data_IF_559241036621
#
_entry.id   IF_559241036621
#
_cell.length_a   1.000
_cell.length_b   1.000
_cell.length_c   1.000
_cell.angle_alpha   90.00
_cell.angle_beta   90.00
_cell.angle_gamma   90.00
#
_symmetry.space_group_name_H-M   'P 1'
#
loop_
_entity.id
_entity.type
_entity.pdbx_description
1 polymer ?
#
# COMPACT_ATOMS: atom_id res chain seq x y z
N UNK A 1 12.13 6.58 13.17
CA UNK A 1 11.42 5.77 11.82
C UNK A 1 10.08 6.33 11.46
N UNK A 2 9.88 6.82 10.67
CA UNK A 2 8.78 7.10 10.15
C UNK A 2 7.55 6.24 9.43
N UNK A 3 6.69 5.54 10.44
CA UNK A 3 5.84 4.23 10.21
C UNK A 3 5.06 4.49 8.95
N UNK A 4 4.36 5.74 8.52
CA UNK A 4 3.54 5.78 7.07
C UNK A 4 4.60 7.16 6.53
N UNK A 5 4.38 7.03 5.07
CA UNK A 5 4.47 8.31 4.65
C UNK A 5 3.67 8.00 2.89
N UNK A 6 3.47 9.48 2.62
CA UNK A 6 2.81 9.68 1.43
C UNK A 6 3.27 9.33 0.22
N UNK A 7 3.37 9.11 -0.89
CA UNK A 7 4.17 8.66 -1.78
C UNK A 7 3.46 9.28 -2.85
N UNK A 8 2.90 9.12 -3.10
CA UNK A 8 1.82 9.69 -4.38
C UNK A 8 0.53 9.79 -4.34
N UNK A 9 -0.24 10.86 -4.89
CA UNK A 9 -1.68 11.32 -4.98
C UNK A 9 -2.26 10.48 -3.30
N UNK A 10 -3.43 9.49 -3.16
CA UNK A 10 -4.03 8.93 -2.22
C UNK A 10 -3.16 7.90 -1.87
N UNK A 11 -1.86 7.31 -2.65
CA UNK A 11 -0.95 5.89 -2.01
C UNK A 11 -0.28 6.41 -0.87
N UNK A 12 -0.93 5.59 0.18
CA UNK A 12 0.66 5.74 1.39
C UNK A 12 1.39 4.52 1.45
N UNK A 13 2.44 4.89 2.23
CA UNK A 13 2.73 3.66 2.65
C UNK A 13 3.55 3.01 4.08
N UNK A 14 2.90 2.00 4.84
CA UNK A 14 3.32 1.16 5.91
C UNK A 14 4.74 0.49 5.89
N UNK A 15 5.58 0.84 6.36
CA UNK A 15 6.49 0.74 6.81
C UNK A 15 6.79 -0.44 8.21
N UNK A 16 7.42 -1.28 8.23
CA UNK A 16 7.78 -2.64 8.95
C UNK A 16 8.95 -2.97 8.71
N UNK A 17 10.04 -3.00 10.41
CA UNK A 17 11.34 -3.43 10.26
C UNK A 17 11.33 -4.52 11.88
N UNK A 18 11.47 -5.76 11.30
CA UNK A 18 11.50 -6.60 12.13
C UNK A 18 13.32 -7.64 12.19
N UNK A 19 14.42 -6.76 12.81
CA UNK A 19 15.31 -7.20 12.75
C UNK A 19 16.08 -6.81 11.62
N UNK A 20 16.60 -7.76 10.63
CA UNK A 20 17.14 -7.31 9.08
C UNK A 20 15.93 -7.26 8.10
N UNK A 21 14.50 -7.62 8.52
CA UNK A 21 13.59 -7.91 7.17
C UNK A 21 12.96 -6.58 7.37
N UNK A 22 12.76 -6.21 6.18
CA UNK A 22 12.33 -5.20 6.27
C UNK A 22 11.32 -4.89 4.66
N UNK A 23 9.82 -4.62 5.74
CA UNK A 23 8.52 -5.03 4.57
C UNK A 23 8.35 -3.44 4.40
N UNK A 24 7.81 -3.39 3.14
CA UNK A 24 6.86 -2.16 3.16
C UNK A 24 5.20 -2.72 2.23
N UNK A 25 4.14 -2.19 2.45
CA UNK A 25 2.91 -2.34 2.33
C UNK A 25 2.49 -0.67 1.71
N UNK A 26 1.91 -0.90 0.60
CA UNK A 26 1.18 0.15 -0.18
C UNK A 26 -0.09 -0.09 0.21
N UNK A 27 -1.12 1.68 0.71
CA UNK A 27 -1.96 1.33 0.81
C UNK A 27 -2.89 2.72 0.53
N UNK A 28 -4.51 2.56 0.62
CA UNK A 28 -5.39 3.84 0.33
C UNK A 28 -6.46 3.84 1.36
N UNK A 29 -6.64 5.30 1.43
CA UNK A 29 -8.25 5.41 2.25
C UNK A 29 -9.60 4.53 1.27
N UNK A 30 -10.36 4.21 1.73
CA UNK A 30 -11.89 3.70 1.07
C UNK A 30 -13.00 5.27 1.88
N UNK A 31 -13.16 4.76 3.00
CA UNK A 31 -14.21 5.56 3.49
C UNK A 31 -13.69 5.78 5.25
N UNK A 32 -13.89 6.75 5.43
CA UNK A 32 -13.70 6.70 7.03
C UNK A 32 -12.33 6.40 7.40
N UNK A 33 -12.75 5.38 8.58
CA UNK A 33 -11.38 4.53 9.10
C UNK A 33 -10.84 3.36 8.29
N UNK A 34 -11.75 3.42 7.09
CA UNK A 34 -11.32 1.66 6.23
C UNK A 34 -10.23 2.62 5.43
N UNK A 35 -9.49 1.38 5.89
CA UNK A 35 -7.99 1.49 4.96
C UNK A 35 -8.02 -0.59 3.48
N UNK A 36 -7.41 0.23 2.95
CA UNK A 36 -6.89 -1.14 1.93
C UNK A 36 -5.55 -1.29 1.74
N UNK A 37 -5.23 -2.15 2.00
CA UNK A 37 -3.91 -2.75 2.00
C UNK A 37 -3.96 -3.09 0.49
N UNK A 38 -3.40 -2.34 -0.82
CA UNK A 38 -3.04 -3.76 -2.16
C UNK A 38 -2.20 -4.54 -2.26
N UNK A 39 -0.77 -4.64 -1.96
CA UNK A 39 0.34 -5.82 -1.51
C UNK A 39 0.94 -5.08 -0.51
N UNK A 40 2.04 -6.06 -0.08
CA UNK A 40 3.25 -5.60 0.48
C UNK A 40 4.56 -6.40 -0.30
N UNK A 41 5.68 -5.59 0.02
CA UNK A 41 7.04 -6.48 -1.18
C UNK A 41 7.96 -5.85 0.34
N UNK A 42 9.27 -7.05 0.04
CA UNK A 42 10.36 -7.07 0.92
C UNK A 42 11.03 -5.61 0.06
N UNK A 43 12.06 -5.09 1.06
CA UNK A 43 12.49 -3.65 0.51
C UNK A 43 14.19 -3.75 0.14
N UNK A 44 14.36 -3.77 -1.73
CA UNK A 44 15.80 -3.94 -2.29
C UNK A 44 16.02 -2.84 -2.29
N UNK A 45 15.36 -1.73 -2.56
CA UNK A 45 16.12 -0.12 -2.57
C UNK A 45 15.50 0.59 -1.30
N UNK A 46 16.15 1.79 -1.37
CA UNK A 46 16.25 3.13 -0.24
C UNK A 46 14.93 3.40 -0.80
N UNK A 47 14.62 4.06 -2.10
CA UNK A 47 13.08 4.67 -2.64
C UNK A 47 12.27 3.67 -2.85
N UNK A 48 10.80 4.14 -2.80
CA UNK A 48 9.96 3.25 -2.81
C UNK A 48 9.60 3.06 -4.67
N UNK A 49 9.69 1.99 -5.32
CA UNK A 49 9.74 1.67 -7.02
C UNK A 49 8.85 2.41 -7.68
N UNK A 50 8.90 2.82 -8.17
CA UNK A 50 7.53 3.36 -9.21
C UNK A 50 6.89 2.78 -9.46
N UNK A 51 7.23 1.40 -9.90
CA UNK A 51 6.27 0.30 -10.63
C UNK A 51 5.35 0.03 -9.64
N UNK A 52 5.81 -0.08 -7.88
CA UNK A 52 5.01 -0.62 -6.97
C UNK A 52 3.81 0.45 -6.86
N UNK A 53 4.25 1.42 -7.10
CA UNK A 53 3.21 2.70 -6.84
C UNK A 53 1.96 2.63 -7.64
N UNK A 54 2.89 2.67 -9.18
CA UNK A 54 1.45 2.09 -10.14
C UNK A 54 0.63 1.49 -10.02
N UNK A 55 1.32 0.09 -9.48
CA UNK A 55 0.53 -0.94 -9.32
C UNK A 55 -0.48 -0.93 -8.11
N UNK A 56 -0.25 0.10 -7.32
CA UNK A 56 -1.56 0.54 -6.11
C UNK A 56 -2.42 1.47 -6.87
N UNK A 57 -2.12 2.85 -7.50
CA UNK A 57 -2.72 3.05 -8.66
C UNK A 57 -3.91 2.64 -9.22
N UNK A 58 -3.51 1.46 -10.07
CA UNK A 58 -3.99 0.75 -10.86
C UNK A 58 -4.76 -0.25 -10.06
N UNK A 59 -4.89 -0.85 -8.59
CA UNK A 59 -5.61 -1.71 -7.96
C UNK A 59 -6.87 -0.38 -7.40
N UNK A 60 -6.40 0.78 -6.93
CA UNK A 60 -7.15 1.60 -6.20
C UNK A 60 -8.21 1.84 -7.58
N UNK A 61 -7.76 2.25 -8.79
CA UNK A 61 -8.87 2.46 -9.52
C UNK A 61 -10.06 1.47 -10.15
N UNK A 62 -9.23 0.47 -10.16
CA UNK A 62 -10.18 -0.82 -10.37
C UNK A 62 -11.14 -1.57 -9.01
N UNK A 63 -10.44 -0.90 -8.00
CA UNK A 63 -11.24 -0.71 -6.52
C UNK A 63 -13.00 0.13 -6.55
N UNK A 64 -12.55 1.07 -7.35
CA UNK A 64 -13.55 2.31 -7.42
C UNK A 64 -14.40 2.06 -8.41
N UNK A 65 -14.04 1.25 -9.55
CA UNK A 65 -15.06 0.69 -10.79
C UNK A 65 -15.50 -0.39 -10.10
N UNK A 66 -15.79 -0.85 -9.35
CA UNK A 66 -16.21 -1.82 -8.68
C UNK A 66 -15.95 -3.61 -9.33
N UNK A 67 -14.67 -3.06 -9.60
CA UNK A 67 -14.25 -5.17 -10.36
C UNK A 67 -13.98 -5.40 -9.18
N UNK A 68 -13.93 -7.02 -8.89
CA UNK A 68 -14.26 -7.85 -7.92
C UNK A 68 -12.55 -7.92 -8.01
N UNK A 69 -11.75 -7.45 -7.11
CA UNK A 69 -10.03 -7.10 -6.68
C UNK A 69 -10.19 -8.61 -5.59
N UNK A 70 -9.22 -9.58 -6.57
CA UNK A 70 -8.24 -10.51 -5.42
C UNK A 70 -7.20 -10.19 -4.63
N UNK A 71 -8.06 -8.69 -3.71
CA UNK A 71 -7.27 -8.46 -2.42
C UNK A 71 -7.43 -9.53 -1.48
N UNK A 72 -6.72 -10.20 -0.32
CA UNK A 72 -7.48 -10.26 0.64
C UNK A 72 -7.00 -9.93 1.91
N UNK A 73 -6.73 -8.68 1.61
CA UNK A 73 -6.80 -8.00 3.30
C UNK A 73 -7.43 -6.71 2.73
N UNK A 74 -8.62 -6.63 3.39
CA UNK A 74 -9.12 -5.09 4.21
C UNK A 74 -9.19 -5.57 5.85
N UNK A 75 -8.08 -4.25 5.96
CA UNK A 75 -7.63 -3.80 7.42
C UNK A 75 -8.89 -3.08 8.22
N UNK A 76 -9.56 -3.47 9.03
CA UNK A 76 -9.98 -2.13 9.46
C UNK A 76 -8.83 -1.94 10.83
N UNK A 77 -8.62 -0.97 11.10
CA UNK A 77 -7.08 -0.18 11.82
C UNK A 77 -8.16 0.37 12.58
#
# INVERSE_FOLDING_TARGET
>A
MQWIKKLDGEIYEIRSKVGSNIQRCLYFQKVGNQYIITHGFTKKEQKTPKKEIQHAKNLRDKYLRGVSLKINLTAKI
#
